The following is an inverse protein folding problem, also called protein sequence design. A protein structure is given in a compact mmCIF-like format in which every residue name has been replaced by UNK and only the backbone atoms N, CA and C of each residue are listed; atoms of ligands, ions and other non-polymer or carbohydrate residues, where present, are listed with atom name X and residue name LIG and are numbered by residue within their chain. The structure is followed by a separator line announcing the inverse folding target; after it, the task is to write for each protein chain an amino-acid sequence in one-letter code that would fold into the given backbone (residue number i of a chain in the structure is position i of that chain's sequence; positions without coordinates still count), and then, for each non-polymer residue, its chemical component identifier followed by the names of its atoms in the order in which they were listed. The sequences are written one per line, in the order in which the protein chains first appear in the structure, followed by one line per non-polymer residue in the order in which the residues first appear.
data_IF_378676158804
#
_entry.id   IF_378676158804
#
_cell.length_a   1.000
_cell.length_b   1.000
_cell.length_c   1.000
_cell.angle_alpha   90.00
_cell.angle_beta   90.00
_cell.angle_gamma   90.00
#
_symmetry.space_group_name_H-M   'P 1'
#
loop_
_entity.id
_entity.type
_entity.pdbx_description
1 polymer ?
#
# COMPACT_ATOMS: atom_id res chain seq x y z
N UNK A 1 -8.33 -24.83 24.03
CA UNK A 1 -8.95 -23.68 23.56
C UNK A 1 -8.65 -23.15 22.24
N UNK A 2 -8.97 -23.77 21.36
CA UNK A 2 -8.71 -23.49 19.83
C UNK A 2 -9.43 -21.64 19.90
N UNK A 3 -8.44 -20.52 19.42
CA UNK A 3 -9.02 -19.49 19.22
C UNK A 3 -9.56 -19.34 17.77
N UNK A 4 -10.56 -18.97 17.92
CA UNK A 4 -11.46 -18.70 16.77
C UNK A 4 -11.59 -17.65 16.57
N UNK A 5 -10.63 -17.54 15.28
CA UNK A 5 -9.94 -16.37 14.54
C UNK A 5 -11.44 -16.17 13.97
N UNK A 6 -12.42 -15.08 14.15
CA UNK A 6 -13.86 -15.04 14.40
C UNK A 6 -13.54 -14.58 12.36
N UNK A 7 -14.26 -15.21 11.70
CA UNK A 7 -14.30 -15.44 10.34
C UNK A 7 -14.25 -13.98 9.36
N UNK A 8 -13.19 -13.47 9.00
CA UNK A 8 -12.27 -12.27 8.25
C UNK A 8 -13.54 -12.60 7.10
N UNK A 9 -14.57 -11.72 7.11
CA UNK A 9 -15.80 -11.19 6.40
C UNK A 9 -14.87 -10.27 5.83
N UNK A 10 -13.81 -10.69 4.34
CA UNK A 10 -13.24 -10.13 3.71
C UNK A 10 -13.87 -9.10 2.79
N UNK A 11 -14.17 -7.83 3.34
CA UNK A 11 -14.93 -7.22 2.36
C UNK A 11 -13.94 -6.75 1.44
N UNK A 12 -14.96 -6.31 -0.08
CA UNK A 12 -14.36 -5.98 -1.12
C UNK A 12 -13.87 -3.95 -0.18
N UNK A 13 -12.69 -3.69 -1.03
CA UNK A 13 -12.38 -2.16 -1.10
C UNK A 13 -13.92 -1.14 -1.02
N UNK A 14 -14.56 -1.29 -1.75
CA UNK A 14 -15.92 -1.08 -2.45
C UNK A 14 -17.02 -0.60 -0.88
N UNK A 15 -16.59 -2.08 -0.41
CA UNK A 15 -17.56 -2.08 1.23
C UNK A 15 -17.34 -1.88 2.03
N UNK A 16 -15.87 -1.15 2.19
CA UNK A 16 -15.41 -0.67 3.09
C UNK A 16 -15.56 0.52 3.66
N UNK A 17 -15.88 0.83 5.13
CA UNK A 17 -15.99 2.28 5.09
C UNK A 17 -14.76 3.19 5.91
N UNK A 18 -14.92 4.32 5.80
CA UNK A 18 -13.81 5.65 5.94
C UNK A 18 -12.63 5.09 6.73
N UNK A 19 -13.64 4.51 7.91
CA UNK A 19 -12.19 4.17 8.95
C UNK A 19 -11.35 2.67 8.36
N UNK A 20 -11.52 1.82 7.84
CA UNK A 20 -11.62 0.47 7.27
C UNK A 20 -10.84 1.14 6.00
N UNK A 21 -10.93 1.98 5.12
CA UNK A 21 -10.11 2.69 3.82
C UNK A 21 -8.85 3.17 4.81
N UNK A 22 -8.81 3.69 5.82
CA UNK A 22 -7.98 4.27 6.20
C UNK A 22 -6.90 3.59 7.24
N UNK A 23 -7.47 2.78 7.47
CA UNK A 23 -6.29 0.93 7.78
C UNK A 23 -5.34 0.78 6.71
N UNK A 24 -6.48 0.03 5.78
CA UNK A 24 -5.44 0.21 4.60
C UNK A 24 -4.33 1.00 4.02
N UNK A 25 -4.74 2.31 3.92
CA UNK A 25 -3.86 3.29 3.39
C UNK A 25 -2.87 3.40 4.56
N UNK A 26 -2.99 3.38 5.76
CA UNK A 26 -1.93 3.55 6.62
C UNK A 26 -0.96 2.58 6.70
N UNK A 27 -1.21 1.02 6.19
CA UNK A 27 -0.35 0.22 6.01
C UNK A 27 0.23 -0.24 4.93
N UNK A 28 -0.52 0.80 3.66
CA UNK A 28 0.13 0.84 2.64
C UNK A 28 1.26 1.97 2.32
N UNK A 29 1.14 3.20 3.31
CA UNK A 29 2.29 3.68 3.47
C UNK A 29 3.10 3.81 3.72
N UNK A 30 2.96 2.72 5.27
CA UNK A 30 4.78 1.83 5.85
C UNK A 30 5.40 1.05 4.86
N UNK A 31 3.94 0.24 3.83
CA UNK A 31 5.15 -0.72 3.20
C UNK A 31 5.64 0.00 2.11
N UNK A 32 4.74 0.87 1.19
CA UNK A 32 5.59 1.82 0.21
C UNK A 32 6.82 2.41 0.87
N UNK A 33 6.85 2.72 1.86
CA UNK A 33 7.85 3.94 2.79
C UNK A 33 9.44 2.65 2.40
N UNK A 34 8.91 1.47 3.34
CA UNK A 34 9.53 0.31 3.77
C UNK A 34 10.38 0.04 2.03
N UNK A 35 9.92 -0.86 0.96
CA UNK A 35 10.18 -1.14 -0.24
C UNK A 35 11.11 0.33 -0.71
N UNK A 36 10.56 1.21 -0.42
CA UNK A 36 11.68 2.47 -1.30
C UNK A 36 12.94 2.24 -0.15
N UNK A 37 12.41 2.01 1.31
CA UNK A 37 14.09 2.10 1.19
C UNK A 37 15.02 0.90 1.25
N UNK A 38 14.40 -0.47 1.08
CA UNK A 38 15.22 -1.74 0.23
C UNK A 38 15.54 -1.06 -1.37
N UNK A 39 14.70 -0.55 -1.81
CA UNK A 39 15.26 -0.42 -3.39
C UNK A 39 16.23 0.44 -3.56
N UNK A 40 15.75 1.68 -2.70
CA UNK A 40 17.50 2.47 -2.78
C UNK A 40 18.41 2.20 -2.40
N UNK A 41 18.75 1.27 -1.73
CA UNK A 41 19.71 0.15 -1.25
C UNK A 41 20.38 -0.57 -2.31
N UNK A 42 19.77 -1.06 -3.44
CA UNK A 42 20.41 -1.47 -4.30
C UNK A 42 20.09 -0.89 -5.62
N UNK A 43 20.09 0.41 -5.38
CA UNK A 43 19.53 1.59 -6.27
C UNK A 43 18.32 1.27 -7.83
N UNK A 44 17.06 0.69 -6.87
CA UNK A 44 15.91 0.41 -7.97
C UNK A 44 15.56 2.30 -8.24
N UNK A 45 15.38 2.26 -9.63
CA UNK A 45 15.46 4.33 -9.91
C UNK A 45 14.02 4.23 -9.58
N UNK A 46 12.59 3.14 -9.31
CA UNK A 46 11.76 4.12 -8.89
C UNK A 46 11.46 4.47 -7.39
N UNK A 47 11.99 3.80 -6.81
CA UNK A 47 12.30 4.28 -5.29
C UNK A 47 11.65 5.34 -4.70
N UNK A 48 12.13 6.22 -5.52
CA UNK A 48 11.28 7.61 -5.48
C UNK A 48 9.92 7.98 -4.94
N UNK A 49 9.47 6.89 -6.07
CA UNK A 49 7.79 7.07 -6.43
C UNK A 49 7.29 6.54 -5.32
N UNK A 50 7.38 5.08 -4.93
CA UNK A 50 7.17 4.67 -3.43
C UNK A 50 7.46 5.75 -2.33
N UNK A 51 8.37 6.47 -2.15
CA UNK A 51 8.57 6.93 -0.99
C UNK A 51 7.97 8.44 -1.33
N UNK A 52 7.35 9.26 -2.34
CA UNK A 52 6.44 10.13 -2.81
C UNK A 52 5.06 9.57 -2.35
N UNK A 53 4.78 8.48 -2.83
CA UNK A 53 3.14 7.70 -2.84
C UNK A 53 3.46 7.69 -1.19
N UNK A 54 4.29 6.93 -0.22
CA UNK A 54 4.13 6.91 0.69
C UNK A 54 3.86 7.99 1.48
N UNK A 55 4.56 8.90 1.34
CA UNK A 55 4.87 10.40 2.34
C UNK A 55 3.31 10.92 2.03
N UNK A 56 2.85 10.89 0.95
CA UNK A 56 1.02 11.43 0.05
C UNK A 56 -0.13 10.75 1.42
N UNK A 57 0.42 9.57 1.07
CA UNK A 57 -0.73 8.68 1.69
C UNK A 57 -0.22 8.79 3.78
N UNK A 58 0.48 9.11 4.28
CA UNK A 58 0.90 9.10 5.45
C UNK A 58 0.40 10.69 5.80
N UNK A 59 0.71 11.37 4.94
CA UNK A 59 -0.21 13.29 5.55
C UNK A 59 -1.70 12.91 5.13
N UNK A 60 -2.29 12.58 3.79
CA UNK A 60 -3.33 13.12 3.78
C UNK A 60 -4.68 11.92 3.74
N UNK A 61 -4.14 10.50 4.57
CA UNK A 61 -5.02 9.23 4.52
C UNK A 61 -6.09 9.61 5.15
N UNK A 62 -6.88 9.87 5.61
CA UNK A 62 -8.03 10.72 6.66
C UNK A 62 -8.56 10.95 5.84
N UNK A 63 -8.21 12.20 4.44
CA UNK A 63 -8.67 12.67 3.58
C UNK A 63 -8.85 12.04 2.10
N UNK A 64 -7.99 11.39 1.55
CA UNK A 64 -8.12 10.29 1.18
C UNK A 64 -9.65 9.17 1.73
N UNK A 65 -9.29 8.26 2.58
CA UNK A 65 -10.43 7.45 2.95
C UNK A 65 -11.47 8.33 3.12
N UNK A 66 -11.67 8.66 3.66
CA UNK A 66 -12.95 9.80 2.99
C UNK A 66 -13.92 10.06 1.75
N UNK A 67 -13.11 9.67 0.18
CA UNK A 67 -13.21 9.91 -0.61
C UNK A 67 -13.31 8.57 -1.11
N UNK A 68 -13.91 7.84 -1.53
CA UNK A 68 -13.86 6.48 -1.65
C UNK A 68 -12.87 6.39 -3.67
N UNK A 69 -13.28 7.22 -4.42
CA UNK A 69 -12.97 7.32 -5.68
C UNK A 69 -11.33 7.53 -5.40
N UNK A 70 -11.19 8.65 -5.18
CA UNK A 70 -10.02 9.23 -4.41
C UNK A 70 -8.96 7.95 -3.79
N UNK A 71 -9.79 7.06 -3.01
CA UNK A 71 -8.41 5.76 -2.25
C UNK A 71 -8.81 5.02 -3.09
N UNK A 72 -9.92 4.49 -3.94
CA UNK A 72 -9.51 3.49 -4.74
C UNK A 72 -8.70 3.68 -5.85
N UNK A 73 -8.08 4.87 -6.39
CA UNK A 73 -6.83 5.30 -7.57
C UNK A 73 -5.93 4.81 -6.67
N UNK A 74 -5.71 5.75 -5.35
CA UNK A 74 -4.14 5.86 -4.52
C UNK A 74 -4.12 4.37 -4.40
N UNK A 75 -4.73 3.52 -4.12
CA UNK A 75 -4.82 2.08 -3.46
C UNK A 75 -4.65 1.33 -4.71
N UNK A 76 -4.59 1.49 -5.98
CA UNK A 76 -4.08 1.09 -7.13
C UNK A 76 -3.37 1.04 -7.77
N UNK A 77 -2.54 2.48 -7.57
CA UNK A 77 -1.29 3.21 -7.74
C UNK A 77 -0.26 2.81 -7.07
N UNK A 78 -0.24 2.44 -5.62
CA UNK A 78 0.45 1.75 -4.57
C UNK A 78 0.82 -0.09 -4.83
N UNK A 79 -0.60 -0.61 -5.36
CA UNK A 79 -0.78 -2.30 -5.39
C UNK A 79 0.53 -1.71 -7.11
N UNK A 80 0.35 -1.40 -7.70
CA UNK A 80 1.08 -1.00 -9.26
C UNK A 80 2.79 -1.01 -8.72
N UNK A 81 3.27 -0.14 -7.91
CA UNK A 81 4.39 0.44 -7.82
C UNK A 81 4.86 -0.77 -6.88
N UNK A 82 4.06 -1.04 -6.02
CA UNK A 82 4.73 -2.61 -4.81
C UNK A 82 5.33 -3.62 -6.40
N UNK A 83 3.96 -3.86 -7.12
CA UNK A 83 4.24 -5.03 -7.84
C UNK A 83 5.18 -4.85 -8.79
N UNK A 84 5.63 -4.04 -9.77
CA UNK A 84 6.82 -3.71 -10.61
C UNK A 84 7.84 -3.63 -9.75
N UNK A 85 8.28 -3.42 -8.36
CA UNK A 85 9.56 -3.73 -7.53
C UNK A 85 9.79 -5.15 -7.49
N UNK A 86 8.54 -6.19 -6.93
CA UNK A 86 8.69 -7.21 -6.72
C UNK A 86 8.70 -8.41 -7.92
N UNK A 87 8.48 -7.86 -8.99
CA UNK A 87 8.56 -8.46 -10.83
C UNK A 87 9.96 -8.09 -10.95
N UNK A 88 10.68 -6.92 -10.73
CA UNK A 88 11.71 -6.31 -11.17
C UNK A 88 13.55 -7.19 -10.46
N UNK A 89 12.59 -7.16 -8.68
CA UNK A 89 13.84 -8.09 -8.06
C UNK A 89 13.63 -9.18 -8.37
N UNK A 90 12.78 -9.99 -8.60
CA UNK A 90 12.70 -11.66 -8.68
C UNK A 90 12.97 -11.85 -10.15
N UNK A 91 13.33 -10.82 -11.14
CA UNK A 91 14.00 -11.33 -12.46
C UNK A 91 15.77 -10.81 -12.27
N UNK A 92 15.93 -10.28 -11.09
CA UNK A 92 17.39 -9.83 -10.84
C UNK A 92 18.20 -11.02 -10.07
N UNK A 93 17.33 -12.12 -9.74
CA UNK A 93 18.04 -13.89 -8.81
C UNK A 93 18.04 -14.37 -9.30
N UNK A 94 17.81 -14.42 -11.44
CA UNK A 94 18.55 -15.45 -12.02
C UNK A 94 19.86 -15.48 -12.63
#
# INVERSE_FOLDING_TARGET
MAQDFGGSNRKIFSEMNASERDAVLQELSKTLRFRALASRAVAYERWQDMDALGERIERDHETIAADLEGAAVTVLEAVRLLSEVEQNLSATRH
#
